data_IF_945593703422
#
_entry.id   IF_945593703422
#
_cell.length_a   1.000
_cell.length_b   1.000
_cell.length_c   1.000
_cell.angle_alpha   90.00
_cell.angle_beta   90.00
_cell.angle_gamma   90.00
#
_symmetry.space_group_name_H-M   'P 1'
#
loop_
_entity.id
_entity.type
_entity.pdbx_description
1 polymer ?
#
# COMPACT_ATOMS: atom_id res chain seq x y z
N UNK A 1 18.38 -22.35 20.05
CA UNK A 1 17.93 -21.24 19.73
C UNK A 1 18.37 -21.18 17.72
N UNK A 2 17.18 -21.26 17.24
CA UNK A 2 17.32 -21.15 16.10
C UNK A 2 18.22 -19.68 15.49
N UNK A 3 19.19 -19.26 15.25
CA UNK A 3 18.93 -17.90 14.70
C UNK A 3 18.60 -17.85 13.06
N UNK A 4 17.32 -16.90 12.90
CA UNK A 4 17.01 -16.44 11.58
C UNK A 4 18.02 -15.76 10.38
N UNK A 5 19.08 -15.32 11.42
CA UNK A 5 20.14 -14.66 10.46
C UNK A 5 21.16 -15.97 10.09
N UNK A 6 21.01 -17.25 10.64
CA UNK A 6 22.32 -17.52 10.39
C UNK A 6 21.77 -18.58 9.46
N UNK A 7 20.53 -18.48 8.11
CA UNK A 7 19.71 -19.69 7.81
C UNK A 7 19.90 -18.76 5.91
N UNK A 8 20.51 -18.03 6.10
CA UNK A 8 20.33 -17.48 4.54
C UNK A 8 22.37 -17.40 4.10
N UNK A 9 21.71 -17.76 3.00
CA UNK A 9 22.92 -17.97 1.89
C UNK A 9 23.28 -16.78 1.40
N UNK A 10 25.22 -16.62 0.52
CA UNK A 10 25.78 -15.53 0.04
C UNK A 10 24.78 -15.24 -1.39
N UNK A 11 24.38 -16.29 -1.61
CA UNK A 11 23.19 -16.31 -2.61
C UNK A 11 21.93 -15.42 -2.30
N UNK A 12 21.30 -15.76 -1.17
CA UNK A 12 20.04 -15.03 -0.46
C UNK A 12 20.17 -14.01 -0.11
N UNK A 13 21.35 -13.18 0.22
CA UNK A 13 21.71 -12.04 0.84
C UNK A 13 21.68 -11.34 -0.78
N UNK A 14 22.68 -12.02 -1.35
CA UNK A 14 22.65 -11.37 -3.02
C UNK A 14 21.13 -10.69 -3.52
N UNK A 15 20.48 -11.53 -3.66
CA UNK A 15 18.91 -11.68 -3.75
C UNK A 15 18.22 -10.59 -3.30
N UNK A 16 18.12 -11.34 -1.60
CA UNK A 16 17.95 -9.48 -1.14
C UNK A 16 17.69 -8.44 -0.94
N UNK A 17 19.39 -8.56 -1.52
CA UNK A 17 19.77 -6.81 -1.54
C UNK A 17 19.34 -6.48 -2.98
N UNK A 18 19.31 -7.02 -4.27
CA UNK A 18 18.77 -6.71 -5.09
C UNK A 18 17.39 -6.04 -5.01
N UNK A 19 16.67 -7.20 -4.05
CA UNK A 19 15.34 -6.59 -3.88
C UNK A 19 15.42 -5.06 -2.65
N UNK A 20 16.35 -4.61 -2.51
CA UNK A 20 16.35 -3.78 -1.47
C UNK A 20 15.78 -4.33 -0.30
N UNK A 21 16.12 -4.91 0.36
CA UNK A 21 15.56 -5.88 1.43
C UNK A 21 17.17 -6.55 2.50
N UNK A 22 17.53 -5.79 3.77
CA UNK A 22 18.32 -6.17 4.68
C UNK A 22 17.74 -7.47 4.88
N UNK A 23 19.72 -8.55 5.53
CA UNK A 23 19.26 -9.51 6.40
C UNK A 23 18.54 -9.49 7.21
N UNK A 24 18.42 -8.52 7.98
CA UNK A 24 17.89 -8.29 9.82
C UNK A 24 16.28 -7.79 8.48
N UNK A 25 16.20 -6.87 7.94
CA UNK A 25 14.24 -7.32 7.43
C UNK A 25 13.46 -8.69 7.58
N UNK A 26 14.88 -8.90 6.33
CA UNK A 26 14.82 -10.39 6.06
C UNK A 26 14.53 -11.81 7.38
N UNK A 27 14.70 -11.58 7.84
CA UNK A 27 14.89 -12.43 8.72
C UNK A 27 13.71 -12.38 9.96
N UNK A 28 13.26 -10.93 10.41
CA UNK A 28 12.38 -10.42 10.60
C UNK A 28 11.05 -10.70 10.01
N UNK A 29 10.86 -10.39 8.72
CA UNK A 29 9.51 -11.41 8.22
C UNK A 29 9.54 -12.65 8.28
N UNK A 30 10.91 -13.35 7.86
CA UNK A 30 10.96 -14.75 7.79
C UNK A 30 10.03 -15.35 9.51
N UNK A 31 10.82 -14.97 10.64
CA UNK A 31 9.79 -15.13 12.16
C UNK A 31 8.37 -14.77 12.32
N UNK A 32 7.81 -13.50 11.25
CA UNK A 32 6.42 -13.35 11.26
C UNK A 32 5.71 -14.57 10.19
N UNK A 33 6.62 -14.91 8.97
CA UNK A 33 5.81 -16.39 8.44
C UNK A 33 6.11 -17.47 9.13
N UNK A 34 6.82 -17.99 10.07
CA UNK A 34 6.75 -18.71 10.86
C UNK A 34 6.42 -18.73 12.20
N UNK A 35 5.80 -17.94 12.64
CA UNK A 35 5.38 -17.62 13.42
C UNK A 35 4.06 -16.62 13.57
N UNK A 36 3.14 -16.21 12.40
CA UNK A 36 2.79 -15.39 12.11
C UNK A 36 1.34 -14.69 13.30
N UNK A 37 1.58 -13.30 14.01
CA UNK A 37 0.97 -12.74 14.55
C UNK A 37 -0.41 -13.54 14.70
N UNK A 38 -1.52 -13.74 15.89
CA UNK A 38 -2.75 -13.98 16.09
C UNK A 38 -3.58 -12.86 15.13
N UNK A 39 -4.65 -13.15 14.52
CA UNK A 39 -5.65 -12.44 14.07
C UNK A 39 -6.09 -11.50 14.75
N UNK A 40 -6.45 -10.28 13.72
CA UNK A 40 -6.70 -8.65 14.58
C UNK A 40 -8.06 -9.30 15.23
N UNK A 41 -7.95 -9.09 16.40
CA UNK A 41 -9.35 -8.52 17.09
C UNK A 41 -10.06 -7.66 16.23
N UNK A 42 -11.23 -7.71 15.97
CA UNK A 42 -11.98 -6.89 15.28
C UNK A 42 -13.02 -6.29 16.56
N UNK A 43 -12.57 -5.10 17.09
CA UNK A 43 -13.38 -4.39 18.12
C UNK A 43 -15.00 -3.91 17.45
N UNK A 44 -14.77 -3.83 16.87
CA UNK A 44 -16.21 -3.20 16.10
C UNK A 44 -16.12 -2.57 14.88
N UNK A 45 -17.53 -2.22 13.69
CA UNK A 45 -17.07 -2.08 12.21
C UNK A 45 -17.06 0.04 12.21
N UNK A 46 -16.57 0.20 11.78
CA UNK A 46 -16.08 1.85 11.65
C UNK A 46 -17.36 2.12 11.57
N UNK A 47 -18.23 3.85 11.92
CA UNK A 47 -19.41 4.01 11.16
C UNK A 47 -18.61 5.59 11.16
N UNK A 48 -20.02 6.26 10.71
CA UNK A 48 -19.86 7.63 10.28
C UNK A 48 -19.35 8.67 11.77
N UNK A 49 -18.13 9.15 11.32
CA UNK A 49 -17.76 10.12 12.49
C UNK A 49 -16.58 8.90 13.42
N UNK A 50 -16.43 8.08 13.00
CA UNK A 50 -15.59 7.01 13.54
C UNK A 50 -15.12 6.30 13.01
N UNK A 51 -13.31 6.68 12.10
CA UNK A 51 -12.74 5.55 11.87
C UNK A 51 -13.61 5.65 10.10
N UNK A 52 -14.99 6.42 9.94
CA UNK A 52 -15.45 6.95 8.17
C UNK A 52 -15.64 8.45 8.34
N UNK A 53 -15.08 9.19 7.52
CA UNK A 53 -15.29 10.85 7.21
C UNK A 53 -15.95 10.70 5.68
N UNK A 54 -17.21 11.66 6.68
CA UNK A 54 -17.93 11.62 4.98
C UNK A 54 -17.87 13.10 5.10
N UNK A 55 -17.45 13.52 3.41
CA UNK A 55 -16.93 15.11 3.05
C UNK A 55 -18.02 15.64 2.38
N UNK A 56 -18.65 16.81 2.95
CA UNK A 56 -19.23 17.24 2.73
C UNK A 56 -19.76 17.85 1.20
N UNK A 57 -19.90 18.51 0.87
CA UNK A 57 -20.16 19.49 -0.20
C UNK A 57 -19.16 20.36 -0.91
N UNK A 58 -19.10 21.03 0.36
CA UNK A 58 -18.23 22.08 0.19
C UNK A 58 -16.68 22.04 0.15
N UNK A 59 -16.15 20.67 1.29
CA UNK A 59 -15.05 20.34 1.63
C UNK A 59 -14.87 19.84 0.02
N UNK A 60 -15.96 18.70 -0.83
CA UNK A 60 -15.54 18.15 -1.82
C UNK A 60 -15.47 19.27 -3.08
N UNK A 61 -16.12 20.54 -3.04
CA UNK A 61 -15.39 21.15 -3.93
C UNK A 61 -13.86 21.93 -3.83
N UNK A 62 -14.12 22.18 -2.54
CA UNK A 62 -12.45 22.46 -2.10
C UNK A 62 -11.28 21.59 -2.54
N UNK A 63 -11.68 20.32 -2.49
CA UNK A 63 -10.66 19.16 -2.55
C UNK A 63 -10.49 19.07 -3.73
N UNK A 64 -11.53 19.42 -5.17
CA UNK A 64 -11.39 19.07 -6.06
C UNK A 64 -10.99 20.57 -6.76
N UNK A 65 -11.00 21.20 -6.00
CA UNK A 65 -10.18 22.54 -6.45
C UNK A 65 -8.62 22.72 -6.41
N UNK A 66 -8.24 21.74 -5.44
CA UNK A 66 -6.57 21.59 -4.93
C UNK A 66 -6.51 20.50 -5.95
N UNK A 67 -7.17 20.11 -6.23
CA UNK A 67 -6.36 18.72 -7.40
C UNK A 67 -6.78 19.01 -8.85
N UNK A 68 -7.55 19.76 -8.96
CA UNK A 68 -7.35 21.16 -10.34
C UNK A 68 -5.98 21.74 -10.68
N UNK A 69 -5.50 22.32 -9.53
CA UNK A 69 -4.37 23.80 -9.58
C UNK A 69 -3.56 21.99 -9.57
N UNK A 70 -2.97 21.65 -8.87
CA UNK A 70 -1.64 20.35 -8.49
C UNK A 70 -2.12 19.80 -10.58
N UNK A 71 -2.98 19.73 -10.96
CA UNK A 71 -2.68 18.62 -12.05
C UNK A 71 -2.28 20.32 -12.93
N UNK A 72 -2.79 21.19 -13.13
CA UNK A 72 -2.90 22.08 -14.02
C UNK A 72 -0.84 22.51 -14.07
N UNK A 73 -0.44 22.41 -12.47
CA UNK A 73 0.84 23.05 -11.88
C UNK A 73 1.82 21.31 -12.39
N UNK A 74 1.36 20.55 -13.32
CA UNK A 74 2.11 19.33 -13.46
C UNK A 74 2.71 18.29 -12.20
N UNK A 75 1.73 18.42 -10.86
CA UNK A 75 2.37 17.67 -9.56
C UNK A 75 1.94 16.42 -9.36
N UNK A 76 1.08 16.40 -10.11
CA UNK A 76 0.73 14.49 -10.22
C UNK A 76 1.39 14.13 -11.65
N UNK A 77 1.86 12.72 -10.63
CA UNK A 77 2.81 12.04 -11.09
C UNK A 77 2.52 10.25 -11.73
N UNK A 78 1.84 9.73 -10.80
CA UNK A 78 1.47 8.59 -11.08
C UNK A 78 0.11 8.20 -9.94
N UNK A 79 -0.88 7.14 -10.59
CA UNK A 79 -1.92 7.24 -9.52
C UNK A 79 -1.55 5.70 -9.32
N UNK A 80 -0.93 5.66 -7.63
CA UNK A 80 -0.64 4.35 -6.49
C UNK A 80 -1.66 4.77 -5.64
N UNK A 81 -2.34 3.05 -6.12
CA UNK A 81 -3.19 2.38 -4.63
C UNK A 81 -2.24 2.52 -3.56
N UNK A 82 -2.80 3.24 -2.24
CA UNK A 82 -2.33 3.12 -0.97
C UNK A 82 -1.84 1.78 -0.21
N UNK A 83 -2.80 0.39 -0.81
CA UNK A 83 -2.52 -0.75 -0.20
C UNK A 83 -2.70 -1.91 -1.38
N UNK A 84 -2.13 -3.18 -1.63
CA UNK A 84 -2.62 -4.36 -2.69
C UNK A 84 -3.68 -4.70 -2.29
N UNK A 85 -4.07 -4.63 -1.34
CA UNK A 85 -6.26 -4.22 -1.23
C UNK A 85 -6.73 -3.49 -2.12
N UNK A 86 -6.43 -2.00 -2.08
CA UNK A 86 -6.54 -1.45 -2.82
C UNK A 86 -6.41 -1.62 -4.48
N UNK A 87 -5.39 -1.76 -4.70
CA UNK A 87 -4.64 -2.67 -6.14
C UNK A 87 -5.64 -3.60 -6.63
N UNK A 88 -6.10 -4.77 -5.73
CA UNK A 88 -6.69 -5.42 -6.03
C UNK A 88 -8.36 -5.24 -6.25
N UNK A 89 -8.84 -4.25 -5.75
CA UNK A 89 -10.61 -3.74 -5.38
C UNK A 89 -10.51 -3.08 -6.72
N UNK A 90 -9.45 -2.35 -7.36
CA UNK A 90 -9.22 -1.02 -8.29
C UNK A 90 -9.06 -1.50 -9.89
N UNK A 91 -8.22 -3.09 -9.78
CA UNK A 91 -7.73 -3.90 -10.92
C UNK A 91 -8.03 -3.21 -12.06
N UNK A 92 -9.55 -3.66 -12.22
CA UNK A 92 -9.79 -3.30 -13.89
C UNK A 92 -10.26 -1.66 -14.28
N UNK A 93 -10.56 -1.12 -12.87
CA UNK A 93 -10.13 0.55 -13.22
C UNK A 93 -8.84 1.33 -14.05
N UNK A 94 -8.06 0.14 -13.19
CA UNK A 94 -6.56 0.63 -13.56
C UNK A 94 -6.37 0.68 -14.76
N UNK A 95 -6.53 -0.93 -15.37
CA UNK A 95 -6.35 -1.08 -16.76
C UNK A 95 -6.96 -0.59 -17.54
N UNK A 96 -8.21 -0.07 -17.87
CA UNK A 96 -8.87 0.73 -18.27
C UNK A 96 -8.04 2.49 -18.55
N UNK A 97 -7.42 2.69 -17.63
CA UNK A 97 -6.80 4.13 -17.30
C UNK A 97 -5.39 3.67 -18.20
N UNK A 98 -4.90 2.96 -17.72
CA UNK A 98 -3.39 2.38 -18.33
C UNK A 98 -3.41 2.31 -19.98
N UNK A 99 -4.54 1.91 -20.03
CA UNK A 99 -4.79 2.06 -21.96
C UNK A 99 -5.12 2.75 -22.54
N UNK A 100 -5.40 4.02 -21.97
CA UNK A 100 -5.11 5.51 -22.63
C UNK A 100 -6.51 5.64 -22.44
N UNK A 101 -7.64 5.21 -21.45
CA UNK A 101 -8.99 5.74 -21.05
C UNK A 101 -9.93 6.06 -22.19
N UNK A 102 -11.38 6.68 -22.20
CA UNK A 102 -12.25 6.58 -22.96
C UNK A 102 -12.25 7.86 -23.07
N UNK A 103 -12.22 7.80 -24.22
CA UNK A 103 -12.09 9.76 -25.53
C UNK A 103 -13.27 10.37 -25.43
#
# INVERSE_FOLDING_TARGET
MDDPAACFTPEDERQLAAHGLSVEDAARQLALLRQPPGYAHLVRPCTVGDGIVVIDPARHEALLARWREASAAGRLTRFVPASGAASRMFRTLLAEYESGGPG
#
